data_IF_638830903303
#
_entry.id   IF_638830903303
#
_cell.length_a   1.000
_cell.length_b   1.000
_cell.length_c   1.000
_cell.angle_alpha   90.00
_cell.angle_beta   90.00
_cell.angle_gamma   90.00
#
_symmetry.space_group_name_H-M   'P 1'
#
loop_
_entity.id
_entity.type
_entity.pdbx_description
1 polymer ?
#
# COMPACT_ATOMS: atom_id res chain seq x y z
N UNK A 1 4.73 56.36 20.06
CA UNK A 1 5.79 54.86 20.07
C UNK A 1 5.33 54.20 18.84
N UNK A 2 6.70 53.91 17.96
CA UNK A 2 6.56 53.52 16.93
C UNK A 2 6.46 51.87 16.74
N UNK A 3 6.20 51.08 16.08
CA UNK A 3 6.81 50.30 15.81
C UNK A 3 7.45 49.75 15.22
N UNK A 4 8.48 48.77 15.58
CA UNK A 4 9.64 48.23 15.26
C UNK A 4 9.55 47.64 13.95
N UNK A 5 10.11 47.96 13.01
CA UNK A 5 9.97 47.27 11.20
C UNK A 5 11.15 45.24 11.55
N UNK A 6 10.35 44.74 11.33
CA UNK A 6 10.58 43.27 11.63
C UNK A 6 11.35 43.00 9.66
N UNK A 7 12.56 43.09 9.42
CA UNK A 7 12.87 42.83 8.83
C UNK A 7 12.39 40.88 7.74
N UNK A 8 12.17 41.43 6.48
CA UNK A 8 12.60 40.11 6.00
C UNK A 8 13.36 39.41 5.82
N UNK A 9 13.76 38.30 6.24
CA UNK A 9 14.80 37.11 5.54
C UNK A 9 14.20 36.95 4.55
N UNK A 10 14.49 37.18 3.54
CA UNK A 10 14.76 36.15 2.40
C UNK A 10 15.60 35.13 2.33
N UNK A 11 14.38 33.71 1.95
CA UNK A 11 15.26 32.67 2.21
C UNK A 11 16.57 32.16 1.19
N UNK A 12 17.54 31.99 1.87
CA UNK A 12 19.00 31.48 1.64
C UNK A 12 18.91 30.71 0.62
N UNK A 13 18.90 30.41 -0.57
CA UNK A 13 18.89 29.35 -1.54
C UNK A 13 20.03 28.74 -1.11
N UNK A 14 20.78 27.18 -0.62
CA UNK A 14 21.85 26.97 -0.86
C UNK A 14 22.01 26.56 -2.09
N UNK A 15 23.04 27.74 -2.66
CA UNK A 15 24.17 27.52 -3.69
C UNK A 15 24.95 26.29 -3.74
N UNK A 16 25.04 24.93 -4.18
CA UNK A 16 26.40 24.59 -4.16
C UNK A 16 27.38 25.53 -4.66
N UNK A 17 28.23 25.33 -3.27
CA UNK A 17 29.52 25.18 -4.04
C UNK A 17 30.17 24.96 -5.01
N UNK A 18 30.33 25.54 -6.04
CA UNK A 18 31.79 25.15 -7.19
C UNK A 18 32.66 24.91 -6.37
N UNK A 19 33.38 24.28 -6.34
CA UNK A 19 34.77 23.93 -6.13
C UNK A 19 35.70 24.53 -7.83
N UNK A 20 36.24 24.99 -7.27
CA UNK A 20 37.11 25.61 -8.67
C UNK A 20 38.47 24.76 -9.24
N UNK A 21 38.13 24.54 -10.48
CA UNK A 21 39.52 23.47 -11.21
C UNK A 21 40.82 23.44 -10.49
N UNK A 22 41.16 22.13 -10.72
CA UNK A 22 42.38 21.34 -10.71
C UNK A 22 42.05 20.32 -11.79
N UNK A 23 42.76 21.04 -12.47
CA UNK A 23 42.50 20.26 -14.41
C UNK A 23 43.91 19.25 -14.01
N UNK A 24 43.35 17.56 -13.58
CA UNK A 24 44.14 16.54 -13.67
C UNK A 24 43.22 15.64 -14.67
N UNK A 25 44.16 14.90 -15.73
CA UNK A 25 43.62 13.68 -16.84
C UNK A 25 42.23 13.42 -16.90
N UNK A 26 41.80 13.03 -18.00
CA UNK A 26 40.86 13.11 -18.91
C UNK A 26 40.62 11.43 -18.35
N UNK A 27 39.85 11.17 -17.64
CA UNK A 27 38.62 10.07 -17.21
C UNK A 27 37.08 10.95 -16.87
N UNK A 28 36.34 10.97 -17.77
CA UNK A 28 34.79 11.11 -17.08
C UNK A 28 34.53 10.12 -16.25
N UNK A 29 34.92 10.23 -15.01
CA UNK A 29 33.79 9.81 -14.23
C UNK A 29 32.48 10.32 -13.62
N UNK A 30 31.71 9.43 -14.86
CA UNK A 30 30.05 9.35 -14.81
C UNK A 30 30.35 9.26 -13.22
N UNK A 31 29.65 10.16 -12.45
CA UNK A 31 28.99 10.17 -10.67
C UNK A 31 27.85 9.26 -11.21
N UNK A 32 27.86 7.57 -10.47
CA UNK A 32 26.46 7.18 -10.29
C UNK A 32 25.93 7.74 -9.63
N UNK A 33 24.56 8.19 -10.08
CA UNK A 33 23.61 8.63 -9.30
C UNK A 33 22.84 7.93 -7.97
N UNK A 34 23.07 8.14 -7.22
CA UNK A 34 22.67 7.55 -5.68
C UNK A 34 21.50 7.11 -5.72
N UNK A 35 20.94 5.82 -5.13
CA UNK A 35 19.62 5.03 -5.18
C UNK A 35 19.12 6.29 -3.99
N UNK A 36 17.69 5.72 -3.85
CA UNK A 36 17.02 7.03 -2.62
C UNK A 36 17.45 6.01 -1.37
N UNK A 37 17.50 4.52 -1.15
CA UNK A 37 18.05 4.04 0.12
C UNK A 37 19.79 4.69 0.36
N UNK A 38 20.37 4.78 -0.85
CA UNK A 38 21.64 5.13 -0.75
C UNK A 38 22.16 6.59 0.13
N UNK A 39 20.71 7.34 -0.40
CA UNK A 39 20.95 9.05 -0.37
C UNK A 39 20.02 9.17 1.16
N UNK A 40 19.31 8.56 1.81
CA UNK A 40 18.72 8.32 3.12
C UNK A 40 19.80 8.07 4.15
N UNK A 41 20.74 6.68 3.84
CA UNK A 41 21.71 6.02 4.55
C UNK A 41 22.69 6.59 4.96
N UNK A 42 23.00 7.17 6.07
CA UNK A 42 24.31 7.43 6.86
C UNK A 42 24.84 6.56 6.91
N UNK A 43 25.96 5.73 6.73
CA UNK A 43 26.90 4.78 7.21
C UNK A 43 26.31 3.62 5.97
N UNK A 44 26.09 2.51 7.00
CA UNK A 44 25.30 1.09 6.05
C UNK A 44 24.23 1.66 4.99
N UNK A 45 23.99 0.94 3.91
CA UNK A 45 22.54 1.21 3.22
C UNK A 45 22.05 0.71 3.72
N UNK A 46 20.69 0.73 4.36
CA UNK A 46 19.55 -0.66 4.76
C UNK A 46 19.03 -1.15 3.47
N UNK A 47 18.78 -2.23 3.68
CA UNK A 47 18.29 -3.20 2.90
C UNK A 47 16.65 -2.78 2.10
N UNK A 48 16.45 -3.09 0.88
CA UNK A 48 15.64 -2.78 0.52
C UNK A 48 14.31 -4.02 0.51
N UNK A 49 13.62 -4.52 -0.66
CA UNK A 49 12.66 -5.51 -0.64
C UNK A 49 13.78 -6.86 -0.58
N UNK A 50 13.09 -7.58 0.31
CA UNK A 50 13.89 -9.05 0.06
C UNK A 50 13.76 -10.04 -0.67
N UNK A 51 15.00 -10.74 -1.25
CA UNK A 51 15.10 -12.34 -2.15
C UNK A 51 14.76 -12.85 -1.41
N UNK A 52 13.85 -13.74 -1.79
CA UNK A 52 13.58 -15.37 -1.36
C UNK A 52 14.16 -16.41 -1.87
N UNK A 53 14.83 -17.63 -1.39
CA UNK A 53 15.48 -18.63 -2.20
C UNK A 53 14.25 -19.63 -2.93
N UNK A 54 12.74 -19.61 -2.58
CA UNK A 54 11.85 -20.18 -2.98
C UNK A 54 10.16 -19.66 -2.86
N UNK A 55 9.62 -20.07 -3.77
CA UNK A 55 8.25 -18.67 -3.54
C UNK A 55 7.37 -19.55 -2.56
N UNK A 56 7.80 -20.77 -1.74
CA UNK A 56 7.20 -21.06 -0.58
C UNK A 56 7.52 -19.93 0.31
N UNK A 57 8.87 -19.70 0.78
CA UNK A 57 9.30 -18.35 1.74
C UNK A 57 8.58 -17.20 1.20
N UNK A 58 8.65 -16.66 -0.22
CA UNK A 58 8.29 -15.60 -0.59
C UNK A 58 6.56 -15.42 0.08
N UNK A 59 5.73 -16.44 -0.57
CA UNK A 59 3.92 -16.75 -0.02
C UNK A 59 4.27 -16.34 1.61
N UNK A 60 5.25 -17.37 1.89
CA UNK A 60 5.07 -17.09 3.63
C UNK A 60 5.25 -15.60 3.99
N UNK A 61 5.95 -15.08 3.34
CA UNK A 61 6.54 -13.82 3.71
C UNK A 61 5.47 -12.86 3.37
N UNK A 62 4.53 -12.91 2.29
CA UNK A 62 3.54 -11.75 1.68
C UNK A 62 2.40 -12.65 2.95
N UNK A 63 2.07 -13.29 3.12
CA UNK A 63 1.06 -13.67 4.16
C UNK A 63 1.26 -13.01 5.14
N UNK A 64 2.60 -13.14 5.80
CA UNK A 64 2.77 -12.73 7.06
C UNK A 64 2.80 -11.00 7.45
N UNK A 65 3.05 -10.69 6.54
CA UNK A 65 3.13 -8.87 6.07
C UNK A 65 2.03 -8.31 6.14
N UNK A 66 0.67 -9.22 4.96
CA UNK A 66 -0.37 -9.01 4.82
C UNK A 66 -0.98 -8.78 6.19
N UNK A 67 -0.76 -9.88 7.12
CA UNK A 67 -1.24 -9.63 8.34
C UNK A 67 -1.21 -8.83 9.56
N UNK A 68 0.30 -8.16 9.11
CA UNK A 68 1.14 -6.93 9.97
C UNK A 68 0.35 -5.98 9.45
N UNK A 69 0.12 -5.73 8.40
CA UNK A 69 -0.74 -4.19 7.54
C UNK A 69 -1.87 -4.51 8.18
N UNK A 70 -2.73 -5.55 7.98
CA UNK A 70 -3.83 -5.19 8.37
C UNK A 70 -4.11 -4.60 9.67
N UNK A 71 -3.40 -5.36 10.95
CA UNK A 71 -3.17 -5.16 12.42
C UNK A 71 -2.62 -3.71 12.78
N UNK A 72 -1.79 -3.09 11.29
CA UNK A 72 -1.47 -1.75 11.32
C UNK A 72 -2.97 -0.81 11.00
N UNK A 73 -3.97 -1.25 9.88
CA UNK A 73 -4.78 -1.19 9.51
C UNK A 73 -5.95 -0.61 10.96
N UNK A 74 -6.16 -1.45 11.68
CA UNK A 74 -7.03 -1.83 12.90
C UNK A 74 -6.76 -0.70 14.10
N UNK A 75 -5.60 -0.88 14.18
CA UNK A 75 -4.42 0.09 15.04
C UNK A 75 -4.89 1.55 14.88
N UNK A 76 -4.74 2.10 13.78
CA UNK A 76 -4.98 3.52 13.45
C UNK A 76 -6.59 3.57 12.96
N UNK A 77 -7.15 2.58 13.25
CA UNK A 77 -8.53 2.95 13.18
C UNK A 77 -9.34 3.28 11.18
N UNK A 78 -9.05 2.04 10.44
CA UNK A 78 -8.82 2.17 9.30
C UNK A 78 -10.10 0.77 9.14
N UNK A 79 -10.97 0.76 10.31
CA UNK A 79 -12.22 -0.05 9.96
C UNK A 79 -13.30 0.44 10.11
N UNK A 80 -14.37 -0.55 9.46
CA UNK A 80 -15.61 0.17 9.24
C UNK A 80 -16.40 -1.07 9.05
N UNK A 81 -16.87 -1.97 9.91
CA UNK A 81 -17.59 -2.88 9.82
C UNK A 81 -17.19 -4.50 9.15
N UNK A 82 -17.53 -4.59 7.77
CA UNK A 82 -16.97 -5.13 7.17
C UNK A 82 -16.57 -4.92 5.96
N UNK A 83 -16.25 -3.46 5.89
CA UNK A 83 -15.54 -2.99 4.58
C UNK A 83 -14.32 -2.70 4.81
N UNK A 84 -13.71 -2.75 3.65
CA UNK A 84 -11.85 -2.98 3.60
C UNK A 84 -11.48 -4.66 3.12
N UNK A 85 -10.46 -4.26 2.44
CA UNK A 85 -9.77 -5.38 1.93
C UNK A 85 -8.07 -4.90 1.06
N UNK A 86 -7.34 -6.15 1.87
CA UNK A 86 -6.26 -5.97 1.09
C UNK A 86 -6.13 -7.39 0.09
N UNK A 87 -5.42 -7.57 -1.01
CA UNK A 87 -5.05 -8.24 -1.62
C UNK A 87 -3.59 -8.06 -2.36
N UNK A 88 -2.77 -9.68 -2.13
CA UNK A 88 -1.34 -9.65 -3.41
C UNK A 88 -1.51 -10.40 -3.51
N UNK A 89 -1.17 -10.28 -5.35
CA UNK A 89 -0.45 -11.69 -6.21
C UNK A 89 0.43 -12.57 -5.90
N UNK A 90 -0.02 -13.83 -6.24
CA UNK A 90 0.52 -14.65 -5.77
C UNK A 90 1.87 -14.57 -6.41
N UNK A 91 3.43 -15.41 -5.92
CA UNK A 91 4.40 -14.78 -6.21
C UNK A 91 4.93 -15.77 -7.42
N UNK A 92 4.37 -16.91 -7.49
CA UNK A 92 5.02 -18.16 -8.24
C UNK A 92 3.62 -18.22 -9.53
N UNK A 93 2.16 -18.23 -8.76
CA UNK A 93 0.60 -18.18 -10.17
C UNK A 93 0.42 -16.73 -10.28
N UNK A 94 0.47 -16.36 -10.99
CA UNK A 94 0.53 -15.05 -11.32
C UNK A 94 -1.31 -14.42 -11.72
N UNK A 95 -1.61 -15.17 -11.86
CA UNK A 95 -2.86 -15.90 -12.13
C UNK A 95 -4.07 -15.41 -10.94
N UNK A 96 -3.37 -16.16 -9.79
CA UNK A 96 -4.10 -16.23 -7.93
C UNK A 96 -3.86 -14.74 -7.43
N UNK A 97 -4.56 -14.48 -6.54
CA UNK A 97 -4.17 -13.45 -5.46
C UNK A 97 -4.62 -13.84 -4.14
N UNK A 98 -4.05 -13.66 -2.77
CA UNK A 98 -4.59 -13.38 -1.71
C UNK A 98 -5.55 -12.94 -1.13
N UNK A 99 -6.69 -12.50 -0.63
CA UNK A 99 -7.45 -12.14 0.12
C UNK A 99 -7.72 -12.07 1.58
N UNK A 100 -8.00 -11.18 2.59
CA UNK A 100 -8.75 -11.13 3.60
C UNK A 100 -9.91 -12.21 3.37
N UNK A 101 -10.41 -13.06 4.28
CA UNK A 101 -11.67 -13.57 4.76
C UNK A 101 -12.66 -12.18 5.08
N UNK A 102 -14.10 -12.32 4.28
CA UNK A 102 -15.43 -11.14 5.11
C UNK A 102 -15.00 -11.70 6.23
N UNK A 103 -16.14 -10.46 7.30
CA UNK A 103 -16.20 -10.75 8.77
C UNK A 103 -15.26 -11.16 9.77
N UNK A 104 -13.93 -11.19 9.12
CA UNK A 104 -13.05 -10.83 10.24
C UNK A 104 -12.44 -9.65 10.75
N UNK A 105 -12.76 -9.25 11.54
CA UNK A 105 -11.80 -8.07 11.95
C UNK A 105 -10.42 -7.87 11.76
N UNK A 106 -9.84 -6.89 11.34
CA UNK A 106 -8.36 -6.84 11.19
C UNK A 106 -7.29 -7.10 11.75
N UNK A 107 -7.53 -6.88 13.29
CA UNK A 107 -6.57 -6.93 14.30
C UNK A 107 -6.41 -7.99 14.81
N UNK A 108 -7.64 -9.09 14.20
CA UNK A 108 -7.47 -10.33 14.73
C UNK A 108 -7.17 -11.66 13.49
N UNK A 109 -6.76 -10.49 12.19
CA UNK A 109 -6.06 -11.08 11.05
C UNK A 109 -4.56 -12.12 11.12
N UNK A 110 -4.59 -13.40 10.77
CA UNK A 110 -3.29 -13.90 10.77
C UNK A 110 -3.13 -14.24 9.10
N UNK A 111 -1.67 -14.85 9.29
CA UNK A 111 -1.22 -15.63 7.45
C UNK A 111 -2.35 -16.74 7.04
N UNK A 112 -2.45 -17.63 8.04
CA UNK A 112 -3.74 -18.87 8.17
C UNK A 112 -4.74 -18.33 7.82
N UNK A 113 -5.47 -17.63 7.58
CA UNK A 113 -6.78 -16.52 7.66
C UNK A 113 -6.70 -16.40 6.00
N UNK A 114 -5.95 -16.21 5.12
CA UNK A 114 -5.86 -15.34 3.83
C UNK A 114 -6.36 -16.30 3.15
N UNK A 115 -7.34 -16.10 1.85
CA UNK A 115 -7.71 -17.03 1.09
C UNK A 115 -7.21 -16.67 -0.32
N UNK A 116 -7.23 -17.59 -1.25
CA UNK A 116 -6.27 -17.29 -2.11
C UNK A 116 -8.00 -17.66 -3.27
N UNK A 117 -7.92 -16.39 -3.95
CA UNK A 117 -8.77 -16.38 -5.28
C UNK A 117 -8.10 -16.60 -6.67
N UNK A 118 -8.89 -17.01 -7.77
CA UNK A 118 -8.69 -16.84 -9.11
C UNK A 118 -8.87 -15.29 -9.13
N UNK A 119 -7.39 -14.92 -9.90
CA UNK A 119 -8.23 -13.45 -10.51
C UNK A 119 -9.52 -13.08 -11.42
N UNK A 120 -9.13 -14.28 -12.27
CA UNK A 120 -10.12 -13.97 -13.42
C UNK A 120 -11.74 -14.52 -13.40
N UNK A 121 -12.18 -15.55 -12.23
CA UNK A 121 -13.14 -15.73 -11.80
C UNK A 121 -13.67 -15.51 -10.63
N UNK A 122 -12.75 -15.35 -9.55
CA UNK A 122 -13.17 -14.89 -8.33
C UNK A 122 -13.23 -16.21 -7.37
N UNK A 123 -13.09 -17.46 -8.36
CA UNK A 123 -13.15 -18.41 -7.62
C UNK A 123 -12.11 -18.59 -6.19
N UNK A 124 -12.11 -19.54 -5.09
CA UNK A 124 -11.76 -19.36 -3.79
C UNK A 124 -10.79 -20.85 -3.98
N UNK A 125 -9.89 -20.85 -4.43
CA UNK A 125 -8.57 -22.17 -4.32
C UNK A 125 -8.05 -22.65 -3.45
N UNK A 126 -7.72 -22.00 -2.24
CA UNK A 126 -7.40 -22.18 -1.32
C UNK A 126 -7.34 -21.74 -0.35
N UNK A 127 -6.37 -21.55 1.12
CA UNK A 127 -6.61 -20.78 1.88
C UNK A 127 -6.97 -20.80 2.90
N UNK A 128 -7.51 -20.30 3.97
CA UNK A 128 -8.65 -19.40 4.92
C UNK A 128 -8.59 -20.81 5.92
N UNK A 129 -9.19 -20.21 7.00
CA UNK A 129 -8.77 -21.26 8.48
C UNK A 129 -10.30 -20.83 9.57
N UNK A 130 -11.17 -21.13 9.83
CA UNK A 130 -11.55 -22.65 9.54
C UNK A 130 -12.27 -22.63 8.23
N UNK A 131 -11.72 -23.74 7.35
CA UNK A 131 -12.72 -23.63 6.23
C UNK A 131 -14.19 -23.54 6.07
N UNK A 132 -14.54 -22.92 6.78
CA UNK A 132 -16.29 -22.40 7.09
C UNK A 132 -16.27 -20.91 6.80
N UNK A 133 -14.80 -20.42 6.52
CA UNK A 133 -14.77 -18.79 6.73
C UNK A 133 -14.22 -18.58 5.23
N UNK A 134 -14.53 -19.56 4.21
CA UNK A 134 -14.40 -19.36 3.21
C UNK A 134 -15.24 -18.40 2.43
N UNK A 135 -15.21 -17.06 2.56
CA UNK A 135 -15.79 -16.08 1.65
C UNK A 135 -15.35 -14.50 1.38
N UNK A 136 -14.80 -14.23 0.35
CA UNK A 136 -14.51 -13.14 -0.39
C UNK A 136 -15.44 -11.82 0.17
N UNK A 137 -14.80 -10.95 -0.12
CA UNK A 137 -15.71 -9.28 -0.25
C UNK A 137 -15.83 -9.27 -1.69
N UNK A 138 -17.26 -9.62 -2.33
CA UNK A 138 -17.73 -9.93 -3.70
C UNK A 138 -17.11 -8.17 -4.44
N UNK A 139 -17.86 -7.22 -3.46
CA UNK A 139 -16.97 -6.00 -4.46
C UNK A 139 -15.48 -5.63 -4.03
N UNK A 140 -14.55 -6.25 -3.65
CA UNK A 140 -13.38 -6.20 -2.66
C UNK A 140 -12.75 -7.01 -3.81
N UNK A 141 -13.17 -8.53 -4.54
CA UNK A 141 -12.69 -8.80 -5.56
C UNK A 141 -12.75 -8.09 -6.97
N UNK A 142 -14.29 -7.62 -7.09
CA UNK A 142 -14.58 -7.10 -8.63
C UNK A 142 -13.33 -5.76 -8.46
N UNK A 143 -13.06 -4.74 -7.68
CA UNK A 143 -11.75 -3.76 -7.70
C UNK A 143 -10.71 -4.67 -7.88
N UNK A 144 -10.20 -5.25 -6.74
CA UNK A 144 -8.65 -5.68 -7.27
C UNK A 144 -8.50 -6.57 -8.34
N UNK A 145 -9.70 -7.60 -8.72
CA UNK A 145 -9.31 -8.64 -9.70
C UNK A 145 -9.21 -7.07 -11.03
N UNK A 146 -10.05 -6.30 -11.24
CA UNK A 146 -9.80 -5.22 -12.79
C UNK A 146 -8.34 -4.67 -12.55
N UNK A 147 -8.02 -4.33 -10.97
CA UNK A 147 -6.51 -3.22 -11.27
C UNK A 147 -5.03 -4.23 -11.24
N UNK A 148 -5.45 -5.87 -10.58
CA UNK A 148 -4.47 -6.70 -11.04
C UNK A 148 -4.53 -7.54 -12.72
N UNK A 149 -5.56 -6.92 -12.80
CA UNK A 149 -5.73 -6.99 -14.70
C UNK A 149 -4.42 -6.63 -15.50
N UNK A 150 -5.55 -5.02 -14.77
CA UNK A 150 -5.14 -3.70 -15.96
C UNK A 150 -3.54 -3.50 -15.52
N UNK A 151 -2.59 -3.76 -14.46
CA UNK A 151 -1.46 -3.52 -14.50
C UNK A 151 -0.54 -4.73 -13.74
N UNK A 152 -0.41 -5.98 -14.48
CA UNK A 152 0.30 -6.95 -14.15
C UNK A 152 1.43 -6.75 -13.91
N UNK A 153 2.50 -6.05 -14.25
CA UNK A 153 3.66 -6.39 -14.09
C UNK A 153 4.54 -5.08 -13.24
N UNK A 154 3.43 -4.30 -12.33
CA UNK A 154 3.70 -3.38 -11.24
C UNK A 154 3.05 -3.35 -10.36
N UNK A 155 1.79 -3.72 -10.45
CA UNK A 155 0.57 -3.67 -9.02
C UNK A 155 0.96 -5.35 -8.39
N UNK A 156 1.82 -5.38 -7.61
CA UNK A 156 1.53 -7.02 -6.98
C UNK A 156 0.59 -6.93 -5.80
N UNK A 157 0.69 -5.84 -5.26
CA UNK A 157 -0.54 -5.72 -3.57
C UNK A 157 -1.34 -4.31 -3.64
N UNK A 158 -2.62 -3.89 -3.38
CA UNK A 158 -3.33 -3.55 -3.25
C UNK A 158 -4.25 -3.51 -2.03
N UNK A 159 -4.00 -2.38 -1.39
CA UNK A 159 -4.85 -1.68 -0.15
C UNK A 159 -6.40 -1.02 -0.52
N UNK A 160 -7.76 -1.38 0.32
CA UNK A 160 -8.74 -0.84 0.62
C UNK A 160 -9.26 -0.73 1.58
N UNK A 161 -9.86 0.55 2.00
CA UNK A 161 -10.46 0.88 3.60
C UNK A 161 -11.33 2.29 3.60
N UNK A 162 -12.21 1.98 4.30
CA UNK A 162 -13.61 3.23 4.53
C UNK A 162 -12.51 4.21 5.65
N UNK A 163 -11.65 5.27 5.69
CA UNK A 163 -11.35 5.62 6.97
C UNK A 163 -12.22 7.04 7.17
N UNK A 164 -12.16 8.00 8.06
CA UNK A 164 -12.79 8.90 8.53
C UNK A 164 -12.18 10.49 7.44
N UNK A 165 -11.03 10.40 7.56
CA UNK A 165 -10.16 11.62 6.90
C UNK A 165 -10.49 10.91 5.42
N UNK A 166 -10.37 9.74 4.69
CA UNK A 166 -10.43 9.24 3.28
C UNK A 166 -11.83 9.60 2.91
N UNK A 167 -12.57 9.09 3.86
CA UNK A 167 -14.25 9.38 3.09
C UNK A 167 -14.31 10.87 3.38
N UNK A 168 -14.04 11.61 4.67
CA UNK A 168 -14.46 13.24 4.48
C UNK A 168 -13.79 13.98 3.04
N UNK A 169 -12.66 13.85 2.87
CA UNK A 169 -11.90 14.44 1.55
C UNK A 169 -12.34 13.96 0.56
N UNK A 170 -12.82 12.39 0.07
CA UNK A 170 -13.30 12.07 -0.76
C UNK A 170 -14.64 12.54 -1.38
N UNK A 171 -15.49 13.01 -0.37
CA UNK A 171 -16.73 13.81 -1.20
C UNK A 171 -16.65 14.95 -1.77
N UNK A 172 -15.47 15.52 -1.54
CA UNK A 172 -14.91 17.15 -2.88
C UNK A 172 -14.46 16.48 -3.93
N UNK A 173 -14.55 15.21 -4.38
CA UNK A 173 -14.01 15.07 -5.71
C UNK A 173 -12.61 15.24 -6.21
N UNK A 174 -11.40 15.89 -5.52
CA UNK A 174 -10.51 16.61 -5.44
C UNK A 174 -9.13 15.77 -5.35
N UNK A 175 -7.80 16.34 -5.69
CA UNK A 175 -6.78 15.68 -5.20
C UNK A 175 -6.64 16.42 -3.99
N UNK A 176 -5.40 15.76 -3.29
CA UNK A 176 -4.58 16.45 -2.28
C UNK A 176 -3.13 17.27 -2.98
N UNK A 177 -3.40 18.58 -2.10
CA UNK A 177 -2.12 19.84 -2.82
C UNK A 177 -1.12 19.18 -1.64
N UNK A 178 0.38 19.44 -2.57
CA UNK A 178 1.25 19.09 -2.21
C UNK A 178 1.63 20.11 -0.86
N UNK A 179 1.05 19.67 0.59
CA UNK A 179 1.15 20.40 1.93
C UNK A 179 2.25 20.14 2.66
N UNK A 180 3.02 18.75 2.57
CA UNK A 180 4.07 18.39 3.81
C UNK A 180 4.63 17.54 2.82
N UNK A 181 6.10 17.37 2.97
CA UNK A 181 7.21 16.34 2.49
C UNK A 181 6.39 15.12 2.43
N UNK A 182 5.93 14.58 2.96
CA UNK A 182 5.34 13.37 3.14
C UNK A 182 4.23 13.20 1.83
N UNK A 183 3.09 14.20 1.67
CA UNK A 183 2.22 13.91 0.76
C UNK A 183 2.62 13.66 -0.29
N UNK A 184 4.03 14.17 -0.87
CA UNK A 184 5.22 14.37 -2.37
C UNK A 184 5.46 13.59 -2.71
N UNK A 185 4.89 12.11 -1.93
CA UNK A 185 4.80 10.58 -2.78
C UNK A 185 3.72 10.50 -3.15
N UNK A 186 2.89 11.36 -3.28
CA UNK A 186 2.05 11.09 -4.01
C UNK A 186 2.18 12.21 -5.31
N UNK A 187 2.79 13.19 -5.82
CA UNK A 187 2.85 14.15 -6.41
C UNK A 187 2.63 13.62 -8.06
N UNK A 188 1.99 13.81 -8.84
CA UNK A 188 1.47 12.98 -9.85
C UNK A 188 1.16 11.67 -9.96
N UNK A 189 0.64 11.62 -8.74
CA UNK A 189 0.89 9.55 -8.51
C UNK A 189 -0.65 9.67 -7.85
N UNK A 190 -1.65 10.10 -8.02
CA UNK A 190 -2.91 9.69 -6.81
C UNK A 190 -3.77 10.73 -7.89
N UNK A 191 -4.94 9.39 -8.41
CA UNK A 191 -6.27 9.77 -9.15
C UNK A 191 -6.98 9.92 -8.30
N UNK A 192 -7.98 10.52 -8.75
CA UNK A 192 -10.00 10.92 -8.19
C UNK A 192 -10.49 9.96 -9.17
N UNK A 193 -11.59 9.40 -8.67
CA UNK A 193 -12.12 8.76 -9.19
C UNK A 193 -13.90 9.49 -9.23
N UNK A 194 -14.20 10.46 -9.73
CA UNK A 194 -14.90 11.51 -9.47
C UNK A 194 -16.47 10.60 -9.74
N UNK A 195 -17.10 9.42 -9.52
CA UNK A 195 -17.99 8.94 -9.73
C UNK A 195 -18.35 7.56 -8.68
N UNK A 196 -19.82 7.91 -8.12
CA UNK A 196 -20.41 7.09 -7.46
C UNK A 196 -21.49 6.40 -7.91
N UNK A 197 -20.86 4.90 -7.95
CA UNK A 197 -22.05 3.58 -8.67
C UNK A 197 -22.85 3.25 -7.34
N UNK A 198 -22.55 3.38 -6.16
CA UNK A 198 -23.31 2.77 -5.17
C UNK A 198 -22.21 1.72 -4.57
N UNK A 199 -22.71 0.58 -3.96
CA UNK A 199 -22.02 -0.55 -4.10
C UNK A 199 -21.40 -1.60 -5.27
N UNK A 200 -20.20 -1.66 -5.15
CA UNK A 200 -19.32 -2.32 -6.52
C UNK A 200 -20.33 -3.59 -6.43
N UNK A 201 -20.78 -4.26 -7.33
CA UNK A 201 -22.00 -5.43 -7.42
C UNK A 201 -21.53 -5.59 -9.13
N UNK A 202 -21.10 -4.83 -9.63
CA UNK A 202 -20.92 -4.88 -11.02
C UNK A 202 -19.30 -5.01 -11.48
N UNK A 203 -18.79 -5.86 -12.70
CA UNK A 203 -17.74 -5.65 -12.86
C UNK A 203 -16.99 -4.30 -13.42
N UNK A 204 -17.71 -4.10 -13.94
CA UNK A 204 -17.90 -2.86 -14.92
C UNK A 204 -17.33 -1.43 -13.86
N UNK A 205 -17.87 -1.45 -12.71
CA UNK A 205 -17.04 -0.31 -11.75
C UNK A 205 -15.76 -0.80 -11.35
N UNK A 206 -15.77 -1.83 -10.80
CA UNK A 206 -13.98 -2.18 -11.03
C UNK A 206 -13.05 -2.04 -12.06
N UNK A 207 -13.29 -2.08 -13.36
CA UNK A 207 -13.12 -1.60 -14.22
C UNK A 207 -12.82 -0.08 -14.67
N UNK A 208 -13.69 0.49 -14.21
CA UNK A 208 -13.82 2.07 -13.94
C UNK A 208 -12.97 3.14 -13.04
N UNK A 209 -12.54 1.89 -12.16
CA UNK A 209 -11.65 2.88 -10.89
C UNK A 209 -10.12 1.79 -11.27
N UNK A 210 -10.28 0.95 -12.05
CA UNK A 210 -8.99 0.46 -12.93
C UNK A 210 -8.29 1.52 -13.73
N UNK A 211 -9.06 2.22 -14.27
CA UNK A 211 -9.33 3.07 -15.64
C UNK A 211 -8.65 4.35 -15.19
N UNK A 212 -9.46 4.77 -13.38
CA UNK A 212 -9.51 6.05 -13.21
C UNK A 212 -7.93 6.02 -12.82
N UNK A 213 -7.53 4.56 -12.11
CA UNK A 213 -6.13 4.64 -11.49
C UNK A 213 -5.08 4.72 -12.06
N UNK A 214 -5.57 4.69 -13.20
CA UNK A 214 -4.09 4.65 -15.10
C UNK A 214 -3.66 3.67 -14.72
N UNK A 215 -2.06 4.07 -15.60
CA UNK A 215 -0.87 3.13 -15.71
C UNK A 215 0.45 3.72 -14.85
N UNK A 216 0.23 4.97 -13.90
CA UNK A 216 1.33 5.20 -13.33
C UNK A 216 0.91 5.43 -11.28
N UNK A 217 -0.05 5.86 -11.25
CA UNK A 217 -0.91 6.15 -9.68
C UNK A 217 -1.10 5.35 -8.95
N UNK A 218 -0.13 5.65 -7.51
CA UNK A 218 -0.16 4.59 -6.60
C UNK A 218 -0.99 4.90 -6.09
N UNK A 219 -1.90 5.55 -5.57
CA UNK A 219 -3.16 5.91 -5.11
C UNK A 219 -4.39 6.19 -5.86
N UNK A 220 -5.66 6.04 -5.41
CA UNK A 220 -6.67 6.40 -5.86
C UNK A 220 -8.17 7.06 -4.86
N UNK A 221 -8.57 8.61 -4.77
CA UNK A 221 -9.71 8.85 -3.93
C UNK A 221 -10.94 8.61 -4.71
N UNK A 222 -11.93 7.59 -4.07
CA UNK A 222 -13.12 7.40 -4.81
C UNK A 222 -14.03 8.01 -3.84
N UNK A 223 -14.40 9.01 -4.69
CA UNK A 223 -15.58 9.83 -4.84
C UNK A 223 -16.97 9.32 -3.63
N UNK A 224 -17.45 9.82 -2.39
CA UNK A 224 -18.08 9.44 -1.69
C UNK A 224 -18.16 7.96 -0.95
N UNK A 225 -16.64 6.99 -1.23
CA UNK A 225 -16.68 5.80 -0.72
C UNK A 225 -15.15 5.55 -0.13
N UNK A 226 -13.77 6.18 -0.05
CA UNK A 226 -12.79 5.74 0.33
C UNK A 226 -11.60 5.85 0.13
N UNK A 227 -10.47 5.27 0.21
CA UNK A 227 -9.10 5.42 -0.31
C UNK A 227 -8.40 4.07 -0.99
N UNK A 228 -7.53 4.35 -1.69
CA UNK A 228 -7.32 3.18 -2.20
C UNK A 228 -6.21 3.05 -2.80
N UNK A 229 -4.91 2.11 -2.31
CA UNK A 229 -3.25 2.40 -2.73
C UNK A 229 -2.91 1.16 -3.35
N UNK A 230 -2.06 1.04 -4.48
CA UNK A 230 -1.59 0.09 -4.82
C UNK A 230 0.19 0.03 -4.49
N UNK A 231 0.79 -0.79 -4.66
CA UNK A 231 2.29 -0.80 -4.72
C UNK A 231 3.09 -2.57 -5.41
N UNK A 232 4.19 -2.46 -4.93
CA UNK A 232 4.88 -3.89 -6.14
C UNK A 232 5.13 -4.68 -4.62
N UNK A 233 5.12 -4.07 -3.46
CA UNK A 233 4.68 -4.85 -1.99
C UNK A 233 3.43 -4.98 -1.38
N UNK A 234 3.06 -5.62 -0.40
CA UNK A 234 1.87 -5.04 0.69
C UNK A 234 2.48 -4.00 1.38
N UNK A 235 3.46 -4.06 1.92
CA UNK A 235 4.38 -3.20 2.46
C UNK A 235 4.51 -1.66 2.22
N UNK A 236 4.54 -1.54 1.03
CA UNK A 236 4.67 -0.30 0.16
C UNK A 236 3.21 0.04 0.13
N UNK A 237 2.24 -0.76 -0.33
CA UNK A 237 0.59 -0.43 -0.58
C UNK A 237 0.22 0.37 0.83
N UNK A 238 0.41 -0.74 1.77
CA UNK A 238 -0.05 -0.42 3.12
C UNK A 238 0.51 1.15 3.73
N UNK A 239 1.74 1.04 3.77
CA UNK A 239 2.45 2.43 4.14
C UNK A 239 1.97 3.46 3.05
N UNK A 240 1.81 3.47 1.94
CA UNK A 240 1.11 4.70 1.21
C UNK A 240 -0.64 4.88 1.58
N UNK A 241 -1.19 3.74 1.83
CA UNK A 241 -2.79 3.83 2.50
C UNK A 241 -2.42 4.60 3.41
N UNK A 242 -1.30 4.68 4.81
CA UNK A 242 -1.72 5.71 5.45
C UNK A 242 -0.98 6.80 5.35
N UNK A 243 -0.74 6.70 4.55
CA UNK A 243 -0.21 7.94 4.36
C UNK A 243 -1.05 9.31 3.33
N UNK A 244 -2.16 8.36 2.62
CA UNK A 244 -2.69 9.02 1.79
C UNK A 244 -4.10 9.44 2.82
N UNK A 245 -4.25 9.14 3.92
CA UNK A 245 -5.11 8.86 5.43
C UNK A 245 -4.73 10.36 5.61
N UNK A 246 -3.34 10.50 6.04
CA UNK A 246 -2.91 11.52 6.85
C UNK A 246 -2.84 12.42 5.71
N UNK A 247 -2.80 12.40 4.77
CA UNK A 247 -2.78 13.34 3.73
C UNK A 247 -4.15 14.33 3.65
N UNK A 248 -5.28 13.47 3.57
CA UNK A 248 -6.68 13.96 3.59
C UNK A 248 -7.22 14.23 5.07
N UNK A 249 -6.57 14.11 6.23
CA UNK A 249 -6.49 14.97 7.25
C UNK A 249 -6.29 15.90 7.42
N UNK A 250 -4.61 16.31 6.93
CA UNK A 250 -3.88 17.49 6.56
C UNK A 250 -4.90 18.12 6.01
N UNK A 251 -5.25 17.73 4.82
CA UNK A 251 -5.58 18.88 3.82
C UNK A 251 -6.97 19.41 4.32
N UNK A 252 -8.06 18.48 4.90
CA UNK A 252 -8.97 18.88 5.97
C UNK A 252 -8.90 20.33 6.77
N UNK A 253 -7.92 19.93 7.82
CA UNK A 253 -7.50 21.30 8.40
C UNK A 253 -6.84 22.24 7.81
N UNK A 254 -5.97 22.25 7.01
CA UNK A 254 -5.38 23.10 5.87
C UNK A 254 -6.36 23.94 5.67
N UNK A 255 -7.40 23.31 4.71
CA UNK A 255 -8.56 23.58 4.48
C UNK A 255 -9.59 24.83 5.33
N UNK A 256 -9.88 24.09 6.15
CA UNK A 256 -11.22 24.97 7.43
C UNK A 256 -9.93 26.36 8.12
N UNK A 257 -8.42 25.46 8.26
CA UNK A 257 -7.71 27.10 8.56
C UNK A 257 -8.03 28.04 7.49
N UNK A 258 -7.42 27.65 6.04
CA UNK A 258 -7.78 29.13 5.33
C UNK A 258 -8.85 29.56 4.80
N UNK A 259 -10.24 28.90 5.19
CA UNK A 259 -11.50 29.60 4.96
C UNK A 259 -11.73 30.81 6.00
N UNK A 260 -10.56 30.23 7.36
CA UNK A 260 -10.57 31.48 8.16
C UNK A 260 -9.46 32.49 8.00
N UNK A 261 -8.90 32.65 6.98
CA UNK A 261 -8.26 33.68 6.25
C UNK A 261 -6.83 33.20 6.54
N UNK A 262 -6.38 31.96 6.95
CA UNK A 262 -4.63 31.68 6.93
C UNK A 262 -4.36 31.17 5.43
N UNK A 263 -3.10 31.78 4.85
CA UNK A 263 -2.59 31.65 3.67
C UNK A 263 -2.17 30.42 3.71
N UNK A 264 -2.74 29.37 3.05
CA UNK A 264 -1.50 27.90 2.86
C UNK A 264 -0.32 28.48 1.59
N UNK A 265 0.59 28.10 2.15
CA UNK A 265 2.06 27.57 1.43
C UNK A 265 2.10 26.17 0.95
N UNK A 266 1.52 26.09 -0.77
CA UNK A 266 2.04 24.70 -1.74
C UNK A 266 3.56 24.91 -1.68
N UNK A 267 3.91 23.11 -1.06
CA UNK A 267 5.52 22.82 -1.84
C UNK A 267 5.37 23.25 -4.05
N UNK A 268 5.86 23.37 -3.99
CA UNK A 268 5.96 23.66 -5.67
C UNK A 268 6.06 22.17 -6.65
N UNK A 269 6.16 22.46 -7.81
CA UNK A 269 5.77 21.43 -8.57
C UNK A 269 6.99 20.48 -8.57
N UNK A 270 8.28 21.78 -8.69
CA UNK A 270 9.74 21.28 -8.58
C UNK A 270 9.99 20.60 -7.22
N UNK A 271 9.91 20.72 -6.31
CA UNK A 271 10.34 20.23 -5.15
C UNK A 271 9.87 19.06 -4.79
N UNK A 272 8.46 19.44 -5.36
CA UNK A 272 7.60 17.88 -4.82
C UNK A 272 7.84 16.98 -5.54
N UNK A 273 8.07 17.13 -7.25
CA UNK A 273 9.29 15.86 -8.21
C UNK A 273 10.30 14.87 -7.72
N UNK A 274 11.03 16.44 -7.16
CA UNK A 274 11.95 15.79 -6.54
C UNK A 274 12.16 15.40 -5.24
N UNK A 275 11.14 15.49 -4.33
CA UNK A 275 10.90 14.90 -3.48
C UNK A 275 10.13 13.31 -3.90
N UNK A 276 9.52 13.38 -4.74
CA UNK A 276 8.63 11.74 -5.32
C UNK A 276 9.99 11.02 -5.63
N UNK A 277 10.95 11.65 -6.80
CA UNK A 277 12.07 10.98 -7.47
C UNK A 277 12.57 10.07 -6.05
N UNK A 278 12.98 10.82 -4.81
CA UNK A 278 13.66 10.42 -4.07
C UNK A 278 13.01 9.95 -2.62
N UNK A 279 11.65 9.68 -2.86
CA UNK A 279 11.17 9.06 -1.81
C UNK A 279 9.87 7.57 -2.31
N UNK A 280 9.55 7.94 -2.86
CA UNK A 280 8.63 6.92 -4.02
C UNK A 280 9.04 6.08 -4.55
N UNK A 281 10.37 5.54 -5.02
CA UNK A 281 10.96 4.23 -5.19
C UNK A 281 10.67 3.23 -4.74
N UNK A 282 10.22 1.66 -4.97
CA UNK A 282 9.54 0.36 -4.17
C UNK A 282 10.35 0.19 -3.23
N UNK A 283 11.90 0.03 -3.21
CA UNK A 283 12.94 -0.60 -2.14
C UNK A 283 12.68 0.95 -1.00
N UNK A 284 12.72 1.61 -1.18
CA UNK A 284 12.68 2.89 -0.48
C UNK A 284 11.09 3.09 0.63
N UNK A 285 10.03 2.68 -0.34
CA UNK A 285 8.95 2.73 0.29
C UNK A 285 8.51 1.53 1.14
N UNK A 286 9.15 0.33 0.85
CA UNK A 286 8.89 -1.15 1.29
C UNK A 286 9.99 -0.84 2.61
N UNK A 287 11.20 -0.21 2.92
CA UNK A 287 11.51 0.13 3.83
C UNK A 287 11.05 1.44 5.15
N UNK A 288 10.18 2.07 4.49
CA UNK A 288 9.31 2.97 4.90
C UNK A 288 8.48 2.31 6.25
N UNK A 289 7.67 1.28 5.94
CA UNK A 289 7.00 0.45 6.16
C UNK A 289 7.24 0.17 7.19
N UNK A 290 8.73 -0.59 7.29
CA UNK A 290 9.10 -1.48 8.22
C UNK A 290 9.30 -1.38 10.07
N UNK A 291 9.29 0.02 10.08
CA UNK A 291 9.47 -0.11 11.72
C UNK A 291 7.85 -0.03 12.16
N UNK A 292 6.41 0.59 11.37
CA UNK A 292 4.77 0.12 11.71
C UNK A 292 5.14 -1.33 11.34
N UNK A 293 5.47 -2.34 10.38
CA UNK A 293 5.37 -4.02 10.64
C UNK A 293 6.04 -4.51 11.92
N UNK A 294 7.28 -4.15 12.29
CA UNK A 294 8.14 -4.73 13.19
C UNK A 294 7.45 -4.33 14.42
N UNK A 295 6.67 -3.33 14.81
CA UNK A 295 5.72 -2.75 15.82
C UNK A 295 4.78 -3.95 16.04
N UNK A 296 3.89 -4.25 14.53
CA UNK A 296 3.07 -5.00 14.46
C UNK A 296 3.41 -6.61 14.96
N UNK A 297 4.34 -6.84 14.48
CA UNK A 297 5.16 -8.48 15.13
C UNK A 297 5.23 -7.93 16.58
N UNK A 298 6.30 -7.35 17.46
CA UNK A 298 6.42 -7.46 18.47
C UNK A 298 4.99 -7.17 19.03
N UNK A 299 4.00 -6.47 19.00
CA UNK A 299 2.91 -6.79 19.53
C UNK A 299 1.74 -8.06 19.33
N UNK A 300 2.08 -8.54 18.08
CA UNK A 300 1.42 -9.48 18.31
C UNK A 300 2.09 -10.73 18.95
N UNK A 301 3.57 -10.94 19.21
CA UNK A 301 4.37 -11.62 19.75
C UNK A 301 4.07 -12.00 22.03
N UNK A 302 3.76 -11.29 22.65
CA UNK A 302 3.10 -10.85 23.73
C UNK A 302 4.54 -11.61 24.35
N UNK A 303 5.65 -11.12 24.27
CA UNK A 303 6.74 -11.44 25.10
C UNK A 303 7.61 -12.57 24.11
N UNK A 304 6.98 -13.42 23.72
CA UNK A 304 7.42 -14.27 23.15
C UNK A 304 7.88 -14.45 21.59
N UNK A 305 8.92 -14.39 21.02
CA UNK A 305 10.15 -13.31 19.89
C UNK A 305 8.22 -13.28 18.69
N UNK A 306 8.14 -12.24 18.17
CA UNK A 306 6.90 -12.08 17.10
C UNK A 306 6.79 -12.42 16.00
N UNK A 307 7.73 -13.16 15.68
CA UNK A 307 7.53 -13.88 14.22
C UNK A 307 7.23 -15.00 14.15
N UNK A 308 7.04 -15.59 15.51
CA UNK A 308 6.20 -17.04 15.75
C UNK A 308 5.10 -17.35 16.01
N UNK A 309 4.17 -16.45 16.52
CA UNK A 309 2.67 -16.02 16.60
C UNK A 309 2.37 -16.49 15.02
N UNK A 310 2.51 -15.30 14.57
CA UNK A 310 2.02 -14.99 13.06
C UNK A 310 2.47 -16.03 12.29
N UNK A 311 3.38 -16.95 12.47
CA UNK A 311 3.86 -18.28 11.88
C UNK A 311 3.15 -19.55 12.27
N UNK A 312 2.61 -19.79 13.37
CA UNK A 312 1.85 -20.80 14.19
C UNK A 312 0.56 -21.27 13.80
N UNK A 313 -0.33 -20.06 12.61
CA UNK A 313 -1.02 -20.65 11.85
C UNK A 313 -0.78 -20.45 10.36
N UNK A 314 -0.02 -20.66 10.02
CA UNK A 314 0.81 -21.02 8.65
C UNK A 314 0.72 -21.98 7.81
N UNK A 315 0.52 -21.81 6.61
CA UNK A 315 0.98 -22.55 5.13
C UNK A 315 0.88 -24.29 4.99
N UNK A 316 1.31 -24.88 6.23
CA UNK A 316 1.41 -26.24 5.54
C UNK A 316 0.28 -26.70 4.91
N UNK A 317 -1.09 -26.31 5.24
CA UNK A 317 -2.06 -27.03 4.53
C UNK A 317 -3.01 -26.34 3.11
N UNK A 318 -1.99 -24.69 2.88
CA UNK A 318 -2.08 -24.06 1.95
C UNK A 318 -1.63 -24.06 0.43
N UNK A 319 -0.72 -24.35 0.86
CA UNK A 319 0.34 -24.87 -0.27
C UNK A 319 -0.28 -26.43 -1.07
N UNK A 320 -0.79 -27.44 -0.15
CA UNK A 320 -1.39 -28.73 -0.78
C UNK A 320 -1.88 -28.07 -2.00
N UNK A 321 -3.07 -27.27 -0.99
CA UNK A 321 -4.41 -26.91 -2.38
C UNK A 321 -4.19 -26.77 -3.76
N UNK A 322 -2.96 -25.60 -3.83
CA UNK A 322 -2.72 -25.04 -5.00
C UNK A 322 -2.01 -26.41 -5.63
N UNK A 323 -1.15 -27.24 -5.24
CA UNK A 323 -0.67 -28.07 -5.98
C UNK A 323 -1.09 -29.64 -6.69
N UNK A 324 -2.47 -29.62 -5.71
CA UNK A 324 -3.72 -30.71 -5.97
C UNK A 324 -4.46 -29.77 -7.53
N UNK A 325 -4.85 -28.50 -7.66
CA UNK A 325 -5.19 -27.89 -8.34
C UNK A 325 -4.51 -28.14 -9.63
N UNK A 326 -3.10 -27.75 -10.03
CA UNK A 326 -2.41 -28.05 -10.51
C UNK A 326 -2.24 -29.60 -11.27
N UNK A 327 -2.18 -30.60 -10.65
CA UNK A 327 -1.86 -32.17 -10.92
C UNK A 327 -3.33 -32.52 -11.28
N UNK A 328 -4.43 -31.71 -11.69
CA UNK A 328 -5.82 -32.22 -11.78
C UNK A 328 -6.61 -33.29 -11.00
N UNK A 329 -5.98 -33.67 -9.92
CA UNK A 329 -6.34 -34.90 -9.04
C UNK A 329 -8.00 -33.80 -8.24
N UNK A 330 -9.00 -34.55 -9.04
CA UNK A 330 -10.21 -34.71 -8.30
C UNK A 330 -10.58 -35.05 -6.78
N UNK A 331 -10.89 -33.89 -5.90
CA UNK A 331 -11.15 -34.25 -4.52
C UNK A 331 -11.99 -35.86 -4.26
N UNK A 332 -11.16 -36.83 -3.30
CA UNK A 332 -12.23 -37.89 -3.49
C UNK A 332 -13.72 -37.33 -2.77
N UNK A 333 -15.13 -37.81 -3.24
CA UNK A 333 -16.05 -37.87 -3.36
C UNK A 333 -16.35 -38.23 -2.39
N UNK A 334 -17.00 -37.24 -1.17
CA UNK A 334 -17.19 -37.76 -0.09
C UNK A 334 -18.18 -38.88 0.02
N UNK A 335 -17.90 -40.06 0.33
CA UNK A 335 -18.85 -41.67 0.41
C UNK A 335 -19.96 -40.97 1.42
N UNK A 336 -21.56 -40.82 1.35
CA UNK A 336 -22.32 -40.57 2.09
C UNK A 336 -22.31 -41.86 2.65
N UNK A 337 -22.37 -42.24 3.99
CA UNK A 337 -22.53 -43.01 4.98
C UNK A 337 -24.05 -42.69 5.74
N UNK A 338 -24.95 -43.68 5.35
CA UNK A 338 -26.39 -43.04 5.71
C UNK A 338 -26.19 -42.94 7.45
#
# INVERSE_FOLDING_TARGET
MAPSAISELAPTVLQSKKTDDVKENGATTVEKEQTPLEAISHGAVMPGIPTFPSFTEHRKHILVHMAATFRFFARHGFTEGQSGHISVRDPEHHGYMWMNPLGVHFGLLTAGHMICLEIETGKIVGGGKPASALTANAAGYLIHSAIHKRRPGDIHAICHAHTDAGRAWSVFARPLDMLSQDICNFHDAHAVYASYGGIVFAADEGERIADALGARNKGAILMNHGLLTVGATVDEAGFMFGLLDRGCRHQLQVEAAAANGLKKNVISDEEAAYNFKMASEEHALYREAQPDLEYEFAMAGGGRGPRQRLRRLAVVHVIRGLERVETGMSSPTSRQVF
#
